data_IF_946885786954
#
_entry.id   IF_946885786954
#
_cell.length_a   1.000
_cell.length_b   1.000
_cell.length_c   1.000
_cell.angle_alpha   90.00
_cell.angle_beta   90.00
_cell.angle_gamma   90.00
#
_symmetry.space_group_name_H-M   'P 1'
#
loop_
_entity.id
_entity.type
_entity.pdbx_description
1 polymer ?
#
# COMPACT_ATOMS: atom_id res chain seq x y z
N UNK A 1 -23.60 2.64 24.96
CA UNK A 1 -22.27 1.68 25.11
C UNK A 1 -20.96 2.64 25.16
N UNK A 2 -20.11 2.53 26.29
CA UNK A 2 -19.30 3.43 26.70
C UNK A 2 -18.12 2.71 25.21
N UNK A 3 -17.81 3.93 24.73
CA UNK A 3 -16.73 4.26 24.02
C UNK A 3 -15.06 3.02 24.14
N UNK A 4 -15.07 2.30 23.35
CA UNK A 4 -14.10 1.69 23.27
C UNK A 4 -12.68 2.11 21.89
N UNK A 5 -11.70 2.37 23.04
CA UNK A 5 -10.63 3.02 22.33
C UNK A 5 -9.59 1.66 21.71
N UNK A 6 -9.67 1.23 20.13
CA UNK A 6 -8.73 0.44 19.90
C UNK A 6 -7.60 1.21 19.05
N UNK A 7 -6.06 0.81 19.97
CA UNK A 7 -4.86 0.97 19.30
C UNK A 7 -3.96 -0.30 18.40
N UNK A 8 -5.11 -1.18 17.99
CA UNK A 8 -4.67 -2.00 17.31
C UNK A 8 -3.64 -1.31 16.43
N UNK A 9 -2.28 -1.98 15.83
CA UNK A 9 -1.45 -1.49 14.64
C UNK A 9 -1.96 -1.76 13.13
N UNK A 10 -2.62 -2.95 13.68
CA UNK A 10 -3.18 -3.10 12.04
C UNK A 10 -3.80 -5.39 12.33
N UNK A 11 -5.52 -5.50 11.83
CA UNK A 11 -6.41 -4.40 11.43
C UNK A 11 -6.47 -3.10 11.91
N UNK A 12 -6.92 -2.24 11.84
CA UNK A 12 -6.56 -0.58 12.32
C UNK A 12 -8.44 -0.01 12.63
N UNK A 13 -8.67 -0.01 12.86
CA UNK A 13 -10.03 1.02 13.51
C UNK A 13 -10.15 1.96 12.22
N UNK A 14 -11.63 1.25 11.28
CA UNK A 14 -12.28 2.23 10.69
C UNK A 14 -12.84 3.39 10.77
N UNK A 15 -13.05 4.28 10.16
CA UNK A 15 -13.64 5.51 11.17
C UNK A 15 -14.94 5.25 10.86
N UNK A 16 -15.49 5.82 11.86
CA UNK A 16 -17.16 5.74 12.46
C UNK A 16 -18.25 6.15 11.58
N UNK A 17 -17.93 7.41 11.13
CA UNK A 17 -18.80 7.74 10.01
C UNK A 17 -19.45 6.22 8.71
N UNK A 18 -17.92 5.98 8.60
CA UNK A 18 -17.83 4.81 7.45
C UNK A 18 -18.36 3.48 7.80
N UNK A 19 -17.87 3.29 9.08
CA UNK A 19 -19.05 2.09 9.46
C UNK A 19 -20.48 2.31 9.90
N UNK A 20 -20.58 3.46 10.51
CA UNK A 20 -22.23 3.88 10.35
C UNK A 20 -22.95 3.53 8.51
N UNK A 21 -22.36 4.10 7.52
CA UNK A 21 -23.06 4.23 6.73
C UNK A 21 -23.21 2.71 6.13
N UNK A 22 -21.92 1.69 5.96
CA UNK A 22 -21.44 0.20 5.49
C UNK A 22 -22.79 -0.51 6.36
N UNK A 23 -23.17 -0.24 7.80
CA UNK A 23 -24.47 -0.74 8.26
C UNK A 23 -25.50 -0.47 8.00
N UNK A 24 -25.75 0.70 7.73
CA UNK A 24 -27.07 1.13 7.15
C UNK A 24 -27.39 0.88 5.59
N UNK A 25 -26.00 0.17 4.69
CA UNK A 25 -26.34 -0.11 3.85
C UNK A 25 -25.89 -1.64 3.38
N UNK A 26 -25.49 -2.63 4.48
CA UNK A 26 -25.49 -3.70 4.69
C UNK A 26 -26.37 -4.79 3.70
N UNK A 27 -27.52 -4.42 4.21
CA UNK A 27 -28.66 -5.22 3.13
C UNK A 27 -29.37 -4.92 2.07
N UNK A 28 -29.37 -3.59 2.18
CA UNK A 28 -30.01 -2.53 0.86
C UNK A 28 -28.91 -1.14 0.62
N UNK A 29 -27.59 -2.01 -0.36
CA UNK A 29 -27.00 -0.97 -1.17
C UNK A 29 -27.91 0.26 -2.01
N UNK A 30 -27.23 1.15 -1.73
CA UNK A 30 -28.53 2.59 -2.54
C UNK A 30 -29.27 1.92 -3.00
N UNK A 31 -30.17 1.23 -2.40
CA UNK A 31 -32.09 1.15 -2.23
C UNK A 31 -31.90 0.24 -3.37
N UNK A 32 -30.88 -0.61 -3.68
CA UNK A 32 -30.92 -1.65 -4.69
C UNK A 32 -32.01 -3.12 -4.44
N UNK A 33 -32.43 -2.87 -3.33
CA UNK A 33 -32.66 -4.07 -2.82
C UNK A 33 -31.97 -5.74 -2.25
N UNK A 34 -30.56 -5.48 -2.23
CA UNK A 34 -29.57 -6.06 -2.35
C UNK A 34 -28.20 -5.22 -1.45
N UNK A 35 -27.16 -6.72 -1.10
CA UNK A 35 -26.15 -5.95 -0.34
C UNK A 35 -25.17 -5.77 -1.56
N UNK A 36 -23.88 -4.79 -1.52
CA UNK A 36 -22.81 -5.06 -1.87
C UNK A 36 -22.01 -6.28 -2.56
N UNK A 37 -22.06 -6.99 -1.24
CA UNK A 37 -21.41 -8.70 -1.38
C UNK A 37 -22.44 -9.28 -2.73
N UNK A 38 -23.26 -9.14 -2.55
CA UNK A 38 -24.24 -10.01 -3.36
C UNK A 38 -24.50 -9.19 -4.94
N UNK A 39 -24.21 -7.78 -5.11
CA UNK A 39 -24.27 -7.65 -6.19
C UNK A 39 -22.95 -8.11 -7.41
N UNK A 40 -23.19 -8.15 -8.80
CA UNK A 40 -22.47 -8.44 -10.16
C UNK A 40 -21.73 -7.45 -10.16
N UNK A 41 -19.84 -8.10 -10.08
CA UNK A 41 -18.86 -7.03 -9.81
C UNK A 41 -18.59 -6.43 -11.13
N UNK A 42 -19.72 -7.15 -11.95
CA UNK A 42 -19.92 -6.25 -13.86
C UNK A 42 -20.94 -5.55 -13.69
N UNK A 43 -22.00 -5.56 -12.68
CA UNK A 43 -22.77 -4.29 -13.02
C UNK A 43 -22.69 -3.05 -13.43
N UNK A 44 -22.92 -2.30 -13.80
CA UNK A 44 -23.09 -1.05 -13.84
C UNK A 44 -23.22 0.12 -12.21
N UNK A 45 -23.53 -0.65 -11.08
CA UNK A 45 -23.24 -0.08 -10.34
C UNK A 45 -22.12 -0.21 -9.19
N UNK A 46 -21.89 -1.39 -9.42
CA UNK A 46 -20.32 -1.70 -9.31
C UNK A 46 -19.27 -1.08 -9.76
N UNK A 47 -19.45 -1.08 -11.24
CA UNK A 47 -18.30 -0.61 -11.71
C UNK A 47 -18.12 1.04 -11.62
N UNK A 48 -19.31 1.98 -11.62
CA UNK A 48 -19.38 2.79 -10.91
C UNK A 48 -18.43 3.73 -9.59
N UNK A 49 -19.35 2.58 -8.47
CA UNK A 49 -18.02 1.98 -7.38
C UNK A 49 -16.97 2.29 -7.39
N UNK A 50 -16.19 1.51 -8.31
CA UNK A 50 -15.09 1.04 -8.89
C UNK A 50 -14.04 2.49 -9.49
N UNK A 51 -14.63 3.02 -10.33
CA UNK A 51 -13.78 3.90 -10.70
C UNK A 51 -14.48 5.16 -9.95
N UNK A 52 -15.15 5.64 -9.14
CA UNK A 52 -15.31 6.17 -8.36
C UNK A 52 -14.04 6.53 -7.23
N UNK A 53 -13.81 5.45 -6.50
CA UNK A 53 -13.04 4.75 -5.65
C UNK A 53 -11.57 5.49 -6.48
N UNK A 54 -11.17 4.59 -7.60
CA UNK A 54 -10.08 4.92 -7.74
C UNK A 54 -9.92 6.54 -7.86
N UNK A 55 -10.63 7.26 -8.99
CA UNK A 55 -10.77 8.82 -9.19
C UNK A 55 -10.29 9.29 -7.77
N UNK A 56 -11.06 8.61 -6.38
CA UNK A 56 -11.19 9.87 -5.38
C UNK A 56 -9.77 9.35 -4.86
N UNK A 57 -9.06 8.14 -4.97
CA UNK A 57 -7.58 7.70 -4.51
C UNK A 57 -6.35 9.06 -5.44
N UNK A 58 -6.75 9.01 -6.86
CA UNK A 58 -6.01 9.87 -7.61
C UNK A 58 -5.79 11.23 -6.95
N UNK A 59 -6.91 11.88 -6.80
CA UNK A 59 -7.04 13.00 -6.05
C UNK A 59 -6.43 13.24 -5.12
N UNK A 60 -6.88 12.25 -4.14
CA UNK A 60 -6.52 12.60 -2.93
C UNK A 60 -4.72 11.92 -2.92
N UNK A 61 -3.88 11.55 -3.18
CA UNK A 61 -2.32 11.44 -3.30
C UNK A 61 -1.62 12.20 -4.78
N UNK A 62 -2.52 12.82 -5.19
CA UNK A 62 -2.31 13.41 -6.70
C UNK A 62 -1.62 12.53 -7.36
N UNK A 63 -1.85 11.41 -7.96
CA UNK A 63 -1.61 10.55 -8.66
C UNK A 63 -1.25 10.65 -10.18
N UNK A 64 -0.10 10.75 -10.92
CA UNK A 64 0.03 11.25 -11.98
C UNK A 64 -0.41 10.26 -12.98
N UNK A 65 -0.77 10.76 -14.39
CA UNK A 65 -1.80 10.11 -15.54
C UNK A 65 -0.99 8.61 -16.04
N UNK A 66 0.44 8.92 -16.03
CA UNK A 66 1.31 7.70 -15.91
C UNK A 66 1.23 6.37 -15.03
N UNK A 67 0.73 6.93 -14.33
CA UNK A 67 0.89 5.81 -13.36
C UNK A 67 -1.09 4.78 -13.30
N UNK A 68 -0.95 3.70 -13.17
CA UNK A 68 -2.16 3.18 -12.91
C UNK A 68 -2.23 2.59 -11.48
N UNK A 69 -3.29 2.64 -11.32
CA UNK A 69 -3.94 2.31 -9.86
C UNK A 69 -4.50 1.09 -10.56
N UNK A 70 -3.93 -0.02 -9.00
CA UNK A 70 -4.94 -1.22 -9.55
C UNK A 70 -5.40 -1.79 -7.89
N UNK A 71 -6.66 -2.84 -8.01
CA UNK A 71 -7.34 -3.07 -6.77
C UNK A 71 -7.22 -4.85 -6.75
N UNK A 72 -6.10 -5.09 -5.56
CA UNK A 72 -5.26 -6.57 -5.94
C UNK A 72 -5.72 -7.28 -4.16
N UNK A 73 -5.86 -8.76 -4.30
CA UNK A 73 -6.02 -9.55 -3.36
C UNK A 73 -4.77 -9.89 -2.92
N UNK A 74 -4.75 -10.48 -1.36
CA UNK A 74 -4.13 -10.84 -0.96
C UNK A 74 -3.16 -9.90 -0.05
N UNK A 75 -3.14 -8.80 0.52
CA UNK A 75 -3.14 -7.79 1.52
C UNK A 75 -1.71 -7.33 0.88
N UNK A 76 -0.94 -6.56 1.68
CA UNK A 76 0.94 -6.31 1.42
C UNK A 76 1.45 -7.85 0.94
N UNK A 77 1.41 -8.74 2.09
CA UNK A 77 1.85 -10.10 1.71
C UNK A 77 1.97 -10.58 0.41
N UNK A 78 0.92 -10.27 -0.02
CA UNK A 78 0.49 -10.74 -1.48
C UNK A 78 1.65 -10.22 -2.47
N UNK A 79 1.92 -8.59 -2.50
CA UNK A 79 2.46 -8.07 -2.79
C UNK A 79 3.81 -8.18 -3.07
N UNK A 80 4.69 -8.66 -1.79
CA UNK A 80 6.08 -9.26 -2.03
C UNK A 80 6.21 -10.44 -2.64
N UNK A 81 5.51 -11.07 -2.86
CA UNK A 81 5.32 -11.87 -4.30
C UNK A 81 5.20 -11.11 -5.38
N UNK A 82 4.53 -10.60 -5.40
CA UNK A 82 3.85 -10.23 -6.92
C UNK A 82 4.83 -9.10 -7.77
N UNK A 83 5.83 -8.14 -6.70
CA UNK A 83 6.82 -7.43 -7.01
C UNK A 83 7.63 -7.93 -7.25
N UNK A 84 8.18 -9.33 -7.27
CA UNK A 84 9.04 -9.68 -7.77
C UNK A 84 8.90 -10.80 -8.75
N UNK A 85 7.76 -11.27 -9.08
CA UNK A 85 7.21 -12.03 -10.09
C UNK A 85 7.14 -11.26 -11.40
N UNK A 86 6.51 -10.09 -10.63
CA UNK A 86 6.10 -8.93 -12.45
C UNK A 86 7.31 -7.77 -12.53
N UNK A 87 7.95 -7.79 -12.17
CA UNK A 87 9.64 -6.84 -12.60
C UNK A 87 10.86 -7.52 -12.27
N UNK A 88 11.13 -8.81 -12.15
CA UNK A 88 12.49 -9.46 -11.67
C UNK A 88 13.08 -10.20 -13.02
N UNK A 89 12.59 -10.47 -13.62
CA UNK A 89 12.56 -11.88 -14.84
C UNK A 89 14.27 -12.69 -14.39
N UNK A 90 14.28 -13.40 -15.61
CA UNK A 90 14.62 -14.81 -15.19
C UNK A 90 16.22 -14.41 -14.47
N UNK A 91 16.47 -13.25 -15.16
CA UNK A 91 18.34 -12.87 -14.90
C UNK A 91 18.60 -11.41 -14.05
N UNK A 92 17.38 -11.19 -13.64
CA UNK A 92 17.31 -9.44 -13.30
C UNK A 92 18.00 -9.85 -11.97
N UNK A 93 18.34 -8.31 -10.89
CA UNK A 93 18.79 -8.42 -9.51
C UNK A 93 17.56 -7.62 -8.53
N UNK A 94 17.44 -7.94 -7.65
CA UNK A 94 16.79 -6.62 -6.91
C UNK A 94 17.75 -6.04 -5.85
N UNK A 95 17.50 -5.19 -5.24
CA UNK A 95 18.21 -4.26 -4.19
C UNK A 95 16.86 -4.55 -2.71
N UNK A 96 17.50 -5.22 -1.83
CA UNK A 96 15.85 -4.82 -0.55
C UNK A 96 17.02 -4.38 -0.02
N UNK A 97 16.00 -3.29 0.83
CA UNK A 97 16.60 -2.33 1.86
C UNK A 97 16.00 -3.22 3.22
N UNK A 98 16.32 -3.43 4.28
CA UNK A 98 15.80 -4.41 5.01
C UNK A 98 16.17 -2.89 7.02
N UNK A 99 15.12 -2.60 7.02
CA UNK A 99 14.83 -1.80 8.54
C UNK A 99 14.02 -2.52 9.56
N UNK A 100 13.38 -3.61 9.18
CA UNK A 100 12.63 -4.53 10.73
C UNK A 100 11.99 -5.68 9.88
N UNK A 101 11.11 -6.20 10.70
CA UNK A 101 10.46 -7.66 10.27
C UNK A 101 9.39 -7.21 9.09
N UNK A 102 9.24 -6.03 8.80
CA UNK A 102 8.22 -6.03 7.40
C UNK A 102 9.06 -6.31 6.11
N UNK A 103 10.07 -5.87 6.07
CA UNK A 103 10.89 -5.19 5.15
C UNK A 103 11.68 -7.10 4.76
N UNK A 104 12.48 -7.94 6.19
CA UNK A 104 13.17 -8.88 6.24
C UNK A 104 11.88 -9.81 5.70
N UNK A 105 11.17 -9.77 5.98
CA UNK A 105 9.84 -10.66 5.57
C UNK A 105 9.80 -10.69 4.04
N UNK A 106 9.99 -9.41 3.26
CA UNK A 106 9.62 -8.89 1.82
C UNK A 106 11.04 -9.56 1.56
N UNK A 107 12.52 -9.76 1.78
CA UNK A 107 13.56 -10.02 1.73
C UNK A 107 13.29 -11.84 1.73
N UNK A 108 12.80 -12.23 2.54
CA UNK A 108 12.85 -13.94 2.62
C UNK A 108 11.75 -14.41 1.21
N UNK A 109 10.72 -13.48 1.00
CA UNK A 109 9.81 -13.85 0.33
C UNK A 109 10.39 -13.50 -1.37
N UNK A 110 11.25 -12.57 -1.26
CA UNK A 110 12.02 -12.65 -2.60
C UNK A 110 12.95 -13.45 -3.01
N UNK A 111 13.88 -14.16 -2.22
CA UNK A 111 14.67 -15.04 -1.97
C UNK A 111 14.50 -16.61 -2.38
N UNK A 112 12.87 -16.76 -1.66
CA UNK A 112 12.01 -17.77 -1.66
C UNK A 112 11.86 -18.16 -3.25
N UNK A 113 11.49 -16.98 -3.96
CA UNK A 113 10.80 -17.26 -5.75
C UNK A 113 11.93 -16.93 -6.27
N UNK A 114 12.94 -15.81 -6.33
CA UNK A 114 14.01 -15.51 -7.39
C UNK A 114 15.23 -16.45 -6.93
N UNK A 115 15.45 -16.90 -5.67
CA UNK A 115 16.95 -17.31 -5.17
C UNK A 115 17.59 -16.32 -4.55
N UNK A 116 18.60 -16.57 -3.86
CA UNK A 116 19.74 -16.02 -2.85
C UNK A 116 20.52 -15.29 -4.19
N UNK A 117 21.03 -15.41 -5.21
CA UNK A 117 21.88 -15.16 -6.20
C UNK A 117 21.23 -13.63 -6.91
N UNK A 118 19.70 -13.37 -6.91
CA UNK A 118 19.13 -12.60 -7.85
C UNK A 118 19.09 -11.29 -6.70
N UNK A 119 18.94 -11.59 -5.21
CA UNK A 119 18.30 -10.78 -4.43
C UNK A 119 19.71 -10.41 -2.99
N UNK A 120 19.68 -9.06 -3.78
CA UNK A 120 20.97 -8.41 -2.42
C UNK A 120 19.94 -7.44 -1.20
N UNK A 121 20.71 -7.91 -0.02
CA UNK A 121 19.88 -7.55 0.63
C UNK A 121 20.93 -6.07 1.54
N UNK A 122 20.23 -5.30 2.45
CA UNK A 122 21.16 -4.15 2.75
C UNK A 122 20.88 -3.78 3.93
N UNK A 123 20.67 -3.91 5.15
CA UNK A 123 20.23 -3.68 6.39
C UNK A 123 20.50 -1.83 6.59
N UNK A 124 19.81 -0.79 6.72
CA UNK A 124 19.63 0.10 6.88
C UNK A 124 19.85 1.03 8.56
N UNK A 125 19.50 0.12 9.35
CA UNK A 125 19.36 0.43 10.84
C UNK A 125 20.47 0.18 11.16
N UNK A 126 21.06 1.25 12.16
CA UNK A 126 22.75 1.32 12.85
C UNK A 126 21.36 1.37 14.58
N UNK A 127 22.24 0.67 15.41
CA UNK A 127 21.93 1.23 17.24
C UNK A 127 22.78 2.16 17.44
N UNK A 128 22.63 3.36 17.71
CA UNK A 128 23.58 4.37 18.50
C UNK A 128 23.06 4.75 20.04
N UNK A 129 23.89 4.84 20.37
CA UNK A 129 23.21 5.04 22.18
C UNK A 129 22.07 4.25 22.87
N UNK A 130 22.01 2.56 21.66
CA UNK A 130 20.63 2.33 22.45
C UNK A 130 19.59 2.52 21.55
N UNK A 131 19.23 3.35 21.00
CA UNK A 131 18.63 3.85 19.99
C UNK A 131 18.68 3.38 18.54
N UNK A 132 17.27 2.55 17.60
CA UNK A 132 17.62 2.48 16.32
C UNK A 132 17.46 3.83 15.74
N UNK A 133 18.42 3.69 14.86
CA UNK A 133 18.50 4.94 13.70
C UNK A 133 18.70 4.84 12.07
N UNK A 134 17.88 4.95 11.39
CA UNK A 134 17.86 4.75 9.95
C UNK A 134 19.06 5.29 9.04
N UNK A 135 19.75 4.75 8.54
CA UNK A 135 20.67 5.64 7.41
C UNK A 135 20.50 4.88 6.44
N UNK A 136 20.00 6.02 5.69
CA UNK A 136 19.89 5.57 4.28
C UNK A 136 21.29 6.16 3.25
N UNK A 137 21.39 4.61 2.42
CA UNK A 137 22.65 4.46 1.65
C UNK A 137 22.75 5.69 0.62
N UNK A 138 24.08 5.77 0.42
CA UNK A 138 24.27 6.32 -0.68
C UNK A 138 24.14 5.53 -1.76
N UNK A 139 22.89 5.32 -2.43
CA UNK A 139 22.93 3.84 -3.84
C UNK A 139 23.38 4.28 -5.19
N UNK A 140 23.62 6.07 -5.14
CA UNK A 140 23.72 6.58 -6.94
C UNK A 140 25.41 6.02 -6.99
N UNK A 141 26.31 5.41 -6.12
CA UNK A 141 27.49 5.40 -6.65
C UNK A 141 27.54 3.58 -5.90
N UNK A 142 26.60 2.70 -6.33
CA UNK A 142 27.15 1.12 -6.41
C UNK A 142 27.19 0.73 -7.57
N UNK A 143 28.01 0.24 -7.70
CA UNK A 143 28.31 -1.23 -8.90
C UNK A 143 27.64 -2.03 -9.27
N UNK A 144 26.45 -1.85 -9.06
CA UNK A 144 25.86 -2.88 -9.54
C UNK A 144 24.35 -2.83 -10.38
N UNK A 145 23.30 -3.22 -11.35
CA UNK A 145 22.84 -2.97 -11.99
C UNK A 145 21.54 -4.01 -11.14
N UNK A 146 20.42 -3.13 -11.01
CA UNK A 146 19.12 -3.66 -10.20
C UNK A 146 18.03 -3.29 -10.96
N UNK A 147 17.00 -4.47 -11.12
CA UNK A 147 15.81 -4.46 -11.91
C UNK A 147 14.96 -2.99 -11.13
N UNK A 148 15.24 -3.08 -9.70
CA UNK A 148 14.50 -2.56 -8.39
C UNK A 148 15.28 -2.08 -7.44
N UNK A 149 15.07 -1.45 -6.47
CA UNK A 149 15.04 -1.01 -5.03
C UNK A 149 14.12 -1.19 -4.37
N UNK A 150 13.42 -2.00 -3.06
CA UNK A 150 12.88 -2.07 -2.53
C UNK A 150 12.72 -1.70 -0.76
N UNK A 151 12.08 -1.34 -0.61
CA UNK A 151 12.13 -1.20 0.87
C UNK A 151 10.38 -0.75 1.61
N UNK A 152 10.17 -1.17 3.24
CA UNK A 152 8.97 -0.70 3.73
C UNK A 152 9.18 0.72 4.55
N UNK A 153 8.27 1.52 4.36
CA UNK A 153 8.54 2.76 4.63
C UNK A 153 8.08 2.87 6.01
N UNK A 154 7.69 1.80 6.40
CA UNK A 154 6.83 2.21 8.45
C UNK A 154 7.30 0.30 8.93
N UNK A 155 8.30 -0.17 9.31
CA UNK A 155 7.99 -1.07 10.46
C UNK A 155 6.98 -1.23 11.67
N UNK A 156 5.71 -1.37 11.47
CA UNK A 156 4.56 -1.24 12.49
C UNK A 156 4.86 -2.08 14.13
N UNK A 157 5.88 -3.01 13.90
CA UNK A 157 6.19 -3.53 15.02
C UNK A 157 7.42 -3.02 15.20
N UNK A 158 8.65 -2.87 14.99
CA UNK A 158 9.68 -2.19 15.07
C UNK A 158 9.85 -0.65 15.24
N UNK A 159 8.61 -0.31 15.36
CA UNK A 159 8.47 1.22 15.44
C UNK A 159 9.18 2.35 14.48
N UNK A 160 9.76 1.79 13.56
CA UNK A 160 10.89 2.51 12.49
C UNK A 160 10.23 2.99 11.46
N UNK A 161 9.98 4.31 10.96
CA UNK A 161 9.43 4.78 9.91
C UNK A 161 10.73 5.62 9.13
N UNK A 162 10.64 5.42 7.66
CA UNK A 162 11.46 6.73 6.84
C UNK A 162 10.60 7.31 6.33
N UNK A 163 10.97 8.42 6.14
CA UNK A 163 10.21 9.99 6.08
C UNK A 163 10.54 10.23 4.83
N UNK A 164 12.06 9.94 4.33
CA UNK A 164 12.99 10.25 3.35
C UNK A 164 12.64 9.77 1.94
N UNK A 165 12.71 9.86 0.93
CA UNK A 165 12.38 9.65 -0.53
C UNK A 165 13.76 9.09 -0.75
N UNK A 166 14.16 7.57 -0.81
CA UNK A 166 15.17 7.41 -1.88
C UNK A 166 15.85 8.14 -2.71
N UNK A 167 16.81 8.32 -3.26
CA UNK A 167 17.59 8.75 -4.55
C UNK A 167 18.79 7.42 -4.89
N UNK A 168 18.24 7.05 -6.13
CA UNK A 168 18.66 5.82 -6.49
C UNK A 168 18.30 5.80 -8.23
N UNK A 169 19.76 4.77 -8.94
CA UNK A 169 19.35 5.21 -10.39
C UNK A 169 18.49 3.95 -10.97
N UNK A 170 17.85 3.37 -9.80
CA UNK A 170 16.47 2.34 -10.36
C UNK A 170 15.11 2.90 -9.54
N UNK A 171 14.61 2.23 -9.74
CA UNK A 171 12.84 2.16 -9.76
C UNK A 171 13.07 1.96 -8.52
N UNK A 172 12.35 2.73 -7.46
CA UNK A 172 11.93 2.54 -6.41
C UNK A 172 10.20 1.87 -6.10
N UNK A 173 10.24 0.73 -5.36
CA UNK A 173 9.27 -0.20 -5.37
C UNK A 173 9.02 0.39 -3.29
N UNK A 174 8.01 0.33 -3.48
CA UNK A 174 8.01 0.92 -2.27
C UNK A 174 6.66 0.03 -1.35
N UNK A 175 6.50 -0.58 0.32
CA UNK A 175 5.39 -0.92 1.38
C UNK A 175 5.10 0.61 1.64
N UNK A 176 4.22 0.98 1.41
CA UNK A 176 3.34 1.87 2.27
C UNK A 176 1.74 1.47 3.09
N UNK A 177 1.83 0.06 3.05
CA UNK A 177 0.95 -0.18 3.96
C UNK A 177 -0.02 0.78 5.41
N UNK A 178 1.42 1.34 6.33
CA UNK A 178 0.99 1.63 7.36
C UNK A 178 1.41 2.92 7.24
N UNK A 179 1.85 3.69 5.93
CA UNK A 179 1.95 4.90 5.53
C UNK A 179 1.02 5.84 4.52
N UNK A 180 0.39 5.38 3.62
CA UNK A 180 -0.07 5.28 2.40
C UNK A 180 -1.46 6.46 3.11
N UNK A 181 -1.64 8.01 2.59
CA UNK A 181 -2.85 8.71 3.00
C UNK A 181 -3.00 9.31 4.42
N UNK A 182 -1.45 9.11 4.96
CA UNK A 182 -1.41 9.59 6.81
C UNK A 182 -0.67 11.12 6.34
N UNK A 183 -0.17 11.15 5.22
CA UNK A 183 0.31 12.74 4.53
C UNK A 183 0.36 12.78 3.36
N UNK A 184 0.84 13.84 3.01
CA UNK A 184 1.13 13.90 1.32
C UNK A 184 2.75 13.20 1.09
N UNK A 185 2.66 12.73 -0.36
CA UNK A 185 3.72 11.90 -0.77
C UNK A 185 3.84 12.21 -2.23
N UNK A 186 5.34 12.78 -2.64
CA UNK A 186 5.33 12.42 -4.19
C UNK A 186 5.51 11.40 -5.15
N UNK A 187 4.06 10.97 -5.32
CA UNK A 187 4.28 9.62 -6.02
C UNK A 187 5.25 9.71 -7.48
N UNK A 188 5.85 10.59 -8.18
CA UNK A 188 6.65 10.68 -9.04
C UNK A 188 8.10 9.78 -8.40
N UNK A 189 8.66 9.96 -7.27
CA UNK A 189 9.79 9.36 -6.86
C UNK A 189 9.49 8.26 -6.85
N UNK A 190 8.76 6.85 -7.27
CA UNK A 190 8.19 5.89 -6.95
C UNK A 190 8.03 5.38 -8.39
N UNK A 191 8.81 3.46 -8.91
CA UNK A 191 8.25 3.18 -9.59
C UNK A 191 6.62 2.36 -9.50
N UNK A 192 6.52 2.15 -8.49
CA UNK A 192 6.05 0.99 -7.59
C UNK A 192 5.02 1.64 -6.47
N UNK A 193 4.01 2.04 -5.65
CA UNK A 193 3.70 1.73 -4.51
C UNK A 193 2.72 0.71 -4.66
N UNK A 194 2.93 0.02 -3.27
CA UNK A 194 1.42 -0.97 -2.75
C UNK A 194 1.05 -0.77 -1.20
N UNK A 195 0.64 -1.38 -1.06
CA UNK A 195 -0.52 -0.85 0.35
C UNK A 195 -1.22 -2.03 0.75
N UNK A 196 -0.94 -3.37 1.98
CA UNK A 196 -2.28 -4.00 2.38
C UNK A 196 -3.58 -2.60 2.92
N UNK A 197 -4.86 -2.92 2.71
CA UNK A 197 -5.76 -1.92 2.90
C UNK A 197 -6.10 -1.79 4.51
N UNK A 198 -5.46 -2.77 5.00
CA UNK A 198 -6.08 -3.17 6.67
C UNK A 198 -5.83 -2.20 7.65
N UNK A 199 -4.53 -1.07 7.67
CA UNK A 199 -4.25 -0.61 7.86
C UNK A 199 -4.88 1.45 8.18
N UNK A 200 -4.61 1.60 6.64
CA UNK A 200 -5.29 3.05 6.41
C UNK A 200 -6.76 3.04 5.08
N UNK A 201 -6.36 2.27 4.55
CA UNK A 201 -7.56 1.89 3.22
C UNK A 201 -9.09 1.27 3.54
N UNK A 202 -8.73 0.18 4.73
CA UNK A 202 -10.18 -0.49 4.52
C UNK A 202 -9.92 -1.33 5.54
N UNK A 203 -10.60 -2.79 5.32
CA UNK A 203 -10.55 -4.20 5.91
C UNK A 203 -9.22 -4.98 5.00
N UNK A 204 -9.20 -6.05 5.76
CA UNK A 204 -8.17 -6.86 5.16
C UNK A 204 -8.71 -7.56 4.06
N UNK A 205 -7.70 -8.36 3.19
CA UNK A 205 -7.79 -9.25 1.91
C UNK A 205 -7.79 -8.10 0.63
N UNK A 206 -8.13 -6.89 0.80
CA UNK A 206 -7.38 -5.87 -0.75
C UNK A 206 -6.25 -5.25 -0.46
N UNK A 207 -5.59 -5.00 -1.43
CA UNK A 207 -4.42 -4.46 -1.67
C UNK A 207 -4.29 -2.99 -2.38
N UNK A 208 -3.67 -2.41 -2.70
CA UNK A 208 -3.59 -1.43 -3.36
C UNK A 208 -1.99 -1.15 -3.89
N UNK A 209 -1.96 -1.33 -5.53
CA UNK A 209 -0.68 -1.21 -5.81
C UNK A 209 -0.69 0.38 -7.22
N UNK A 210 -0.09 1.08 -7.58
CA UNK A 210 0.17 2.29 -7.85
C UNK A 210 1.30 2.02 -8.33
N UNK A 211 1.21 1.89 -10.15
CA UNK A 211 2.53 1.33 -10.56
C UNK A 211 2.56 2.32 -11.78
N UNK A 212 3.83 3.14 -12.20
CA UNK A 212 3.87 3.66 -13.40
C UNK A 212 4.33 2.71 -14.37
N UNK A 213 3.77 3.48 -15.50
CA UNK A 213 3.73 2.67 -17.39
C UNK A 213 4.93 1.98 -17.07
N UNK A 214 6.29 2.44 -17.43
CA UNK A 214 7.38 1.94 -17.63
C UNK A 214 7.86 0.08 -16.55
N UNK A 215 7.22 0.58 -15.64
CA UNK A 215 7.32 -0.93 -15.21
C UNK A 215 6.77 -2.19 -15.36
N UNK A 216 5.68 -1.47 -16.34
CA UNK A 216 4.43 -2.78 -16.66
C UNK A 216 5.13 -3.37 -17.42
N UNK A 217 6.20 -2.79 -18.79
CA UNK A 217 7.07 -3.49 -19.39
C UNK A 217 8.04 -4.04 -18.91
N UNK A 218 8.35 -4.46 -18.04
CA UNK A 218 10.07 -4.98 -17.35
C UNK A 218 9.56 -7.05 -17.35
N UNK A 219 10.62 -7.23 -17.53
CA UNK A 219 10.65 -9.19 -17.30
C UNK A 219 9.84 -9.45 -16.48
N UNK A 220 9.04 -10.13 -16.63
CA UNK A 220 8.35 -11.22 -15.53
C UNK A 220 8.99 -12.46 -15.51
N UNK A 221 8.84 -12.62 -14.46
CA UNK A 221 8.67 -14.35 -14.36
C UNK A 221 7.41 -15.29 -14.20
N UNK A 222 7.42 -16.47 -14.21
CA UNK A 222 6.21 -17.22 -14.30
C UNK A 222 5.16 -17.37 -13.45
N UNK A 223 4.01 -16.60 -13.16
CA UNK A 223 3.04 -16.21 -12.42
C UNK A 223 1.79 -16.57 -13.04
N UNK A 224 0.88 -16.87 -11.74
CA UNK A 224 0.20 -16.73 -11.88
C UNK A 224 -1.34 -15.95 -12.33
N UNK A 225 -2.03 -15.62 -13.74
CA UNK A 225 -2.78 -14.52 -13.63
C UNK A 225 -3.21 -13.31 -13.16
N UNK A 226 -3.97 -14.07 -11.61
CA UNK A 226 -4.76 -13.01 -11.08
C UNK A 226 -3.62 -12.20 -10.33
N UNK A 227 -2.02 -12.66 -10.48
CA UNK A 227 -1.24 -12.09 -10.03
C UNK A 227 -0.41 -11.07 -10.45
N UNK A 228 -0.68 -11.29 -12.02
CA UNK A 228 -0.22 -10.20 -13.30
C UNK A 228 -0.64 -8.40 -12.96
N UNK A 229 0.38 -7.82 -12.89
CA UNK A 229 -0.27 -6.58 -13.23
C UNK A 229 -0.46 -5.46 -14.61
N UNK A 230 -0.18 -6.90 -15.51
CA UNK A 230 -0.85 -5.96 -16.50
C UNK A 230 -1.86 -6.32 -17.43
N UNK A 231 -2.52 -8.29 -16.46
CA UNK A 231 -3.57 -8.67 -16.96
C UNK A 231 -4.48 -8.08 -15.84
N UNK A 232 -3.92 -7.83 -14.39
CA UNK A 232 -5.15 -6.73 -13.93
C UNK A 232 -5.29 -5.29 -14.19
N UNK A 233 -4.55 -4.33 -14.42
CA UNK A 233 -4.70 -3.41 -15.42
C UNK A 233 -5.54 -3.34 -16.19
N UNK A 234 -5.54 -4.22 -17.51
CA UNK A 234 -5.79 -4.56 -18.76
C UNK A 234 -7.96 -5.12 -18.31
N UNK A 235 -8.13 -5.21 -17.40
CA UNK A 235 -9.24 -5.84 -16.85
C UNK A 235 -9.81 -4.92 -15.47
N UNK A 236 -9.54 -3.86 -15.55
CA UNK A 236 -10.03 -2.37 -14.67
C UNK A 236 -9.79 -2.89 -13.14
N UNK A 237 -9.15 -4.22 -13.05
CA UNK A 237 -9.20 -5.07 -11.33
C UNK A 237 -9.38 -5.80 -11.14
N UNK A 238 -10.77 -6.29 -12.14
CA UNK A 238 -12.22 -7.42 -12.46
C UNK A 238 -11.38 -8.32 -13.10
N UNK A 239 -10.41 -8.96 -13.23
CA UNK A 239 -9.66 -10.30 -13.96
C UNK A 239 -10.43 -11.29 -13.76
N UNK A 240 -10.83 -11.57 -12.03
CA UNK A 240 -11.53 -12.24 -11.43
C UNK A 240 -12.37 -11.21 -10.28
N UNK A 241 -13.36 -12.13 -9.86
CA UNK A 241 -14.23 -11.37 -8.85
C UNK A 241 -13.18 -11.04 -7.87
N UNK A 242 -13.48 -9.32 -7.20
CA UNK A 242 -12.72 -8.79 -6.41
C UNK A 242 -13.39 -9.00 -4.90
N UNK A 243 -12.62 -8.74 -4.12
CA UNK A 243 -13.21 -8.86 -2.94
C UNK A 243 -14.31 -7.82 -2.66
N UNK A 244 -15.79 -7.50 -3.20
CA UNK A 244 -16.77 -6.39 -3.30
C UNK A 244 -17.04 -5.66 -2.13
N UNK A 245 -17.28 -6.23 -0.40
CA UNK A 245 -16.96 -5.45 0.14
C UNK A 245 -15.93 -4.91 0.53
N UNK A 246 -14.84 -5.06 0.70
CA UNK A 246 -13.92 -4.58 1.17
C UNK A 246 -13.48 -3.30 0.24
N UNK A 247 -13.61 -3.38 -1.00
CA UNK A 247 -13.43 -2.17 -2.17
C UNK A 247 -14.62 -1.25 -1.74
N UNK A 248 -15.93 -1.43 -1.51
CA UNK A 248 -17.13 -0.57 -1.37
C UNK A 248 -16.42 -0.03 0.32
N UNK A 249 -16.01 -0.73 1.05
CA UNK A 249 -15.20 -0.15 2.20
C UNK A 249 -14.13 1.06 2.30
N UNK A 250 -13.25 0.55 1.78
CA UNK A 250 -12.31 1.14 0.97
C UNK A 250 -12.76 2.79 0.07
N UNK A 251 -13.76 2.61 -0.99
CA UNK A 251 -14.48 3.36 -1.46
C UNK A 251 -14.92 4.80 -0.58
N UNK A 252 -16.11 4.69 0.66
CA UNK A 252 -15.93 5.28 1.45
C UNK A 252 -15.34 6.00 2.13
N UNK A 253 -13.94 4.87 2.50
CA UNK A 253 -12.81 5.59 3.25
C UNK A 253 -12.32 6.89 2.13
N UNK A 254 -12.17 6.60 1.05
CA UNK A 254 -11.52 7.95 -0.05
C UNK A 254 -12.88 8.96 0.30
N UNK A 255 -13.69 8.61 0.13
CA UNK A 255 -15.15 9.90 0.14
C UNK A 255 -14.54 10.67 1.77
N UNK A 256 -14.72 9.83 2.45
CA UNK A 256 -14.79 10.57 3.85
C UNK A 256 -13.29 11.40 4.01
N UNK A 257 -12.34 10.68 3.53
CA UNK A 257 -10.65 11.72 3.99
C UNK A 257 -11.12 12.88 3.01
N UNK A 258 -11.91 12.67 1.97
CA UNK A 258 -11.95 14.01 1.01
C UNK A 258 -13.05 14.65 1.04
N UNK A 259 -13.86 14.85 2.58
CA UNK A 259 -15.04 15.37 3.37
C UNK A 259 -14.07 15.71 4.67
N UNK A 260 -13.50 15.17 4.77
CA UNK A 260 -12.90 15.79 5.99
C UNK A 260 -11.53 16.73 5.76
N UNK A 261 -11.21 17.24 4.27
CA UNK A 261 -10.34 18.07 3.83
C UNK A 261 -8.82 17.38 3.45
N UNK A 262 -9.03 16.01 3.00
CA UNK A 262 -8.04 15.47 2.34
C UNK A 262 -6.62 15.13 3.32
N UNK A 263 -5.63 14.99 2.63
CA UNK A 263 -3.94 14.79 3.78
C UNK A 263 -3.42 15.22 4.03
N UNK A 264 -3.57 16.44 3.75
CA UNK A 264 -2.90 17.88 4.32
C UNK A 264 -3.74 17.91 5.88
N UNK A 265 -5.41 18.20 5.95
CA UNK A 265 -5.74 18.47 6.88
C UNK A 265 -6.04 17.48 7.96
N UNK A 266 -5.53 16.01 7.26
CA UNK A 266 -5.58 14.76 8.47
C UNK A 266 -4.06 14.98 8.77
N UNK A 267 -2.95 14.88 8.26
CA UNK A 267 -1.76 15.35 8.93
C UNK A 267 -1.51 16.40 9.66
N UNK A 268 -2.00 17.42 9.56
CA UNK A 268 -2.01 18.18 10.53
C UNK A 268 -3.06 17.86 11.83
N UNK A 269 -4.06 17.24 11.88
CA UNK A 269 -4.84 16.93 12.85
C UNK A 269 -4.00 15.71 13.78
N UNK A 270 -3.37 15.27 13.20
CA UNK A 270 -2.50 13.73 13.46
C UNK A 270 -1.02 14.40 14.44
N UNK A 271 -0.80 15.33 13.75
CA UNK A 271 0.51 16.01 14.29
C UNK A 271 0.30 16.97 15.79
N UNK A 272 -1.07 17.13 16.02
CA UNK A 272 -1.36 18.09 16.70
C UNK A 272 -2.08 16.90 18.57
N UNK A 273 -2.51 15.68 17.45
CA UNK A 273 -2.65 14.76 18.66
C UNK A 273 -1.16 14.35 19.18
N UNK A 274 -0.44 13.83 18.43
CA UNK A 274 0.95 13.46 18.47
C UNK A 274 1.69 14.48 19.60
N UNK A 275 1.56 15.47 19.40
CA UNK A 275 2.39 16.84 20.42
C UNK A 275 1.24 16.73 21.65
N UNK A 276 0.23 16.20 21.68
CA UNK A 276 -0.79 16.49 23.07
C UNK A 276 -0.38 14.55 23.73
N UNK A 277 -0.43 13.54 22.92
CA UNK A 277 0.51 12.47 23.56
C UNK A 277 1.95 12.47 24.07
N UNK A 278 3.14 13.08 23.20
CA UNK A 278 4.23 12.64 23.60
C UNK A 278 4.70 13.12 25.52
N UNK A 279 4.12 14.29 26.10
CA UNK A 279 4.28 14.45 27.12
C UNK A 279 3.88 13.53 28.59
N UNK A 280 3.17 12.63 27.93
CA UNK A 280 2.16 11.45 29.05
C UNK A 280 3.26 10.27 28.54
N UNK A 281 3.86 9.99 27.57
CA UNK A 281 4.19 8.64 27.24
C UNK A 281 5.92 8.88 28.04
N UNK A 282 6.06 10.45 28.19
CA UNK A 282 8.04 10.78 29.08
C UNK A 282 7.51 11.12 30.52
N UNK A 283 6.47 11.00 30.81
CA UNK A 283 6.78 10.81 32.36
C UNK A 283 6.08 9.67 32.86
#
# INVERSE_FOLDING_TARGET
MSTIYNFCAGPAMLPQPVMQKAQQELIDWNGLGVSVMEISHRSKEFIALTQEAEKNLRELMNIPQNYHVLFMHGGGRGQFTNVVTNFLGDNGRALYLTSGQWSSSAVKEAKRIAGESQIDELNIVETINGLHKVCLPDLMNIDKDYRFVHYCANETVDGIEIFDTLSCPWPVVADLSSTIMSHEIDVSKFGLIYAGAQKNIGPSGLSIVIVRDDMLAMPTLVQSSVMDYTITKDNDSMFNTPPTFAWYLAAEVFKWLKGVGGLRQLSVSTSKKRHCFMPVLMS
#
